data_IF_577997738037
#
_entry.id   IF_577997738037
#
_cell.length_a   1.000
_cell.length_b   1.000
_cell.length_c   1.000
_cell.angle_alpha   90.00
_cell.angle_beta   90.00
_cell.angle_gamma   90.00
#
_symmetry.space_group_name_H-M   'P 1'
#
loop_
_entity.id
_entity.type
_entity.pdbx_description
1 polymer ?
#
# COMPACT_ATOMS: atom_id res chain seq x y z
N UNK A 1 51.46 32.94 7.61
CA UNK A 1 52.10 31.54 8.56
C UNK A 1 50.58 30.75 8.40
N UNK A 2 50.35 29.79 8.14
CA UNK A 2 48.94 29.26 7.67
C UNK A 2 48.58 29.04 9.12
N UNK A 3 47.26 28.90 8.90
CA UNK A 3 46.03 28.81 10.12
C UNK A 3 45.40 27.03 10.06
N UNK A 4 45.63 26.25 11.18
CA UNK A 4 45.45 24.92 11.15
C UNK A 4 44.25 24.52 10.42
N UNK A 5 43.71 23.84 9.58
CA UNK A 5 42.74 23.29 8.82
C UNK A 5 43.15 21.47 9.43
N UNK A 6 41.49 21.22 10.62
CA UNK A 6 41.21 20.11 11.04
C UNK A 6 40.79 19.26 10.01
N UNK A 7 41.66 18.46 9.61
CA UNK A 7 40.98 17.51 8.51
C UNK A 7 40.29 16.24 9.52
N UNK A 8 39.06 16.65 9.34
CA UNK A 8 37.93 15.22 10.31
C UNK A 8 37.79 14.51 8.63
N UNK A 9 38.79 13.49 9.23
CA UNK A 9 38.66 11.85 8.29
C UNK A 9 37.37 11.80 8.49
N UNK A 10 36.38 11.76 7.00
CA UNK A 10 35.04 10.69 6.69
C UNK A 10 35.50 9.07 6.55
N UNK A 11 35.70 9.21 7.44
CA UNK A 11 35.86 7.35 7.13
C UNK A 11 34.53 7.43 7.26
N UNK A 12 33.43 7.27 6.48
CA UNK A 12 32.38 6.26 6.15
C UNK A 12 32.89 5.14 5.98
N UNK A 13 32.61 3.89 7.08
CA UNK A 13 32.92 2.51 6.99
C UNK A 13 31.80 1.89 5.45
N UNK A 14 31.62 1.59 5.12
CA UNK A 14 30.89 0.91 4.12
C UNK A 14 30.92 -0.58 4.83
N UNK A 15 30.14 -0.48 5.33
CA UNK A 15 29.76 -1.78 6.16
C UNK A 15 28.61 -2.58 5.46
N UNK A 16 29.10 -3.10 4.51
CA UNK A 16 28.68 -3.78 2.79
C UNK A 16 28.45 -5.16 3.30
N UNK A 17 27.49 -5.28 4.62
CA UNK A 17 26.52 -6.35 4.84
C UNK A 17 25.06 -5.43 5.30
N UNK A 18 24.57 -5.34 4.05
CA UNK A 18 23.36 -5.11 4.25
C UNK A 18 22.68 -6.09 4.07
N UNK A 19 21.52 -6.90 4.82
CA UNK A 19 20.92 -8.25 4.16
C UNK A 19 20.71 -7.86 2.99
N UNK A 20 20.78 -9.36 2.09
CA UNK A 20 20.46 -9.76 0.89
C UNK A 20 19.11 -9.13 0.76
N UNK A 21 18.93 -8.45 -0.65
CA UNK A 21 17.29 -7.69 -0.82
C UNK A 21 16.57 -9.09 -1.68
N UNK A 22 16.04 -9.51 -0.71
CA UNK A 22 15.21 -10.55 -1.41
C UNK A 22 13.85 -9.81 -1.87
N UNK A 23 14.19 -9.81 -3.74
CA UNK A 23 13.34 -9.35 -4.26
C UNK A 23 12.76 -10.61 -5.06
N UNK A 24 11.22 -10.85 -4.61
CA UNK A 24 11.03 -12.24 -5.06
C UNK A 24 9.13 -11.45 -6.26
N UNK A 25 9.34 -12.23 -7.34
CA UNK A 25 7.71 -12.05 -7.43
C UNK A 25 7.00 -13.69 -7.88
N UNK A 26 5.98 -12.97 -7.35
CA UNK A 26 5.08 -14.56 -7.48
C UNK A 26 3.52 -14.14 -8.13
N UNK A 27 3.39 -15.38 -8.86
CA UNK A 27 2.06 -15.16 -9.67
C UNK A 27 0.57 -15.41 -8.66
N UNK A 28 -0.26 -14.61 -8.76
CA UNK A 28 -1.24 -14.65 -7.81
C UNK A 28 -2.62 -15.38 -8.34
N UNK A 29 -3.38 -16.60 -7.87
CA UNK A 29 -4.37 -17.06 -8.93
C UNK A 29 -5.30 -16.08 -8.93
N UNK A 30 -5.93 -16.27 -10.03
CA UNK A 30 -6.94 -15.49 -10.86
C UNK A 30 -8.66 -15.46 -11.01
N UNK A 31 -8.85 -16.19 -10.05
CA UNK A 31 -10.14 -16.70 -10.18
C UNK A 31 -11.25 -15.41 -10.86
N UNK A 32 -12.14 -15.64 -11.61
CA UNK A 32 -13.49 -14.81 -12.03
C UNK A 32 -13.79 -13.80 -10.78
N UNK A 33 -14.45 -12.65 -11.52
CA UNK A 33 -15.12 -11.76 -10.60
C UNK A 33 -16.49 -12.35 -9.93
N UNK A 34 -16.97 -13.31 -10.91
CA UNK A 34 -18.36 -13.70 -10.75
C UNK A 34 -18.08 -15.17 -9.59
N UNK A 35 -17.35 -15.54 -9.51
CA UNK A 35 -16.20 -16.72 -8.78
C UNK A 35 -16.18 -16.32 -7.35
N UNK A 36 -15.46 -15.44 -7.34
CA UNK A 36 -15.18 -14.20 -6.27
C UNK A 36 -16.01 -13.94 -5.48
N UNK A 37 -17.28 -13.37 -6.39
CA UNK A 37 -18.41 -12.95 -5.17
C UNK A 37 -19.32 -13.93 -4.49
N UNK A 38 -18.93 -15.20 -5.21
CA UNK A 38 -19.89 -16.42 -4.99
C UNK A 38 -19.26 -16.45 -3.48
N UNK A 39 -18.09 -16.97 -3.81
CA UNK A 39 -17.41 -17.35 -2.52
C UNK A 39 -17.78 -15.91 -1.27
N UNK A 40 -17.18 -14.94 -1.12
CA UNK A 40 -17.53 -13.79 -0.62
C UNK A 40 -18.64 -14.02 -0.25
N UNK A 41 -19.36 -13.92 -1.02
CA UNK A 41 -21.19 -13.73 -0.52
C UNK A 41 -21.26 -14.96 0.83
N UNK A 42 -20.76 -16.06 0.66
CA UNK A 42 -21.21 -17.44 1.00
C UNK A 42 -20.36 -17.13 2.56
N UNK A 43 -19.55 -16.77 2.19
CA UNK A 43 -18.25 -16.72 3.71
C UNK A 43 -18.35 -15.74 4.48
N UNK A 44 -18.93 -14.45 4.09
CA UNK A 44 -19.16 -13.29 5.10
C UNK A 44 -20.46 -12.99 5.50
N UNK A 45 -21.43 -14.07 5.08
CA UNK A 45 -22.81 -14.29 5.42
C UNK A 45 -22.71 -14.99 7.00
N UNK A 46 -21.32 -15.78 7.06
CA UNK A 46 -21.34 -16.29 8.85
C UNK A 46 -20.67 -15.37 9.52
N UNK A 47 -20.54 -13.97 9.22
CA UNK A 47 -19.87 -13.13 9.91
C UNK A 47 -20.36 -11.29 9.92
N UNK A 48 -21.46 -11.52 9.34
CA UNK A 48 -22.21 -9.83 9.35
C UNK A 48 -23.73 -10.31 8.90
N UNK A 49 -24.68 -9.60 9.71
CA UNK A 49 -25.91 -10.11 9.32
C UNK A 49 -26.36 -9.29 8.53
N UNK A 50 -26.00 -8.88 7.36
CA UNK A 50 -26.32 -8.33 5.67
C UNK A 50 -24.82 -8.26 5.28
N UNK A 51 -24.40 -8.99 3.62
CA UNK A 51 -23.89 -8.95 3.11
C UNK A 51 -24.24 -9.12 1.55
N UNK A 52 -23.59 -8.15 0.70
CA UNK A 52 -24.11 -8.64 -0.93
C UNK A 52 -22.88 -8.27 -0.97
N UNK A 53 -21.79 -9.45 -2.20
CA UNK A 53 -20.86 -9.06 -3.26
C UNK A 53 -21.64 -9.43 -4.05
N UNK A 54 -21.26 -7.88 -5.45
CA UNK A 54 -21.73 -7.95 -6.14
C UNK A 54 -21.02 -7.46 -7.75
N UNK A 55 -20.80 -8.02 -9.02
CA UNK A 55 -19.95 -7.50 -9.79
C UNK A 55 -20.44 -6.21 -10.51
N UNK A 56 -20.05 -5.10 -10.17
CA UNK A 56 -20.56 -3.87 -10.86
C UNK A 56 -19.54 -3.32 -11.89
N UNK A 57 -19.82 -2.30 -12.74
CA UNK A 57 -18.99 -1.51 -13.50
C UNK A 57 -18.51 -0.43 -12.07
N UNK A 58 -17.30 -0.34 -12.26
CA UNK A 58 -16.47 0.56 -11.07
C UNK A 58 -17.01 2.02 -11.21
N UNK A 59 -17.24 2.89 -10.54
CA UNK A 59 -17.65 4.39 -9.87
C UNK A 59 -16.59 5.33 -10.37
N UNK A 60 -17.01 6.11 -10.82
CA UNK A 60 -16.08 7.22 -10.84
C UNK A 60 -15.00 7.60 -9.64
N UNK A 61 -14.02 7.16 -9.72
CA UNK A 61 -13.22 7.50 -8.48
C UNK A 61 -12.80 8.73 -7.99
N UNK A 62 -12.80 9.50 -9.25
CA UNK A 62 -12.26 11.19 -9.67
C UNK A 62 -13.42 12.20 -8.42
N UNK A 63 -14.88 11.58 -8.33
CA UNK A 63 -15.72 12.43 -7.45
C UNK A 63 -16.13 11.94 -6.41
N UNK A 64 -16.84 12.39 -5.58
CA UNK A 64 -18.18 12.01 -4.68
C UNK A 64 -18.28 10.91 -4.47
N UNK A 65 -18.16 9.91 -3.19
CA UNK A 65 -17.29 10.25 -2.16
C UNK A 65 -16.03 9.98 -1.91
N UNK A 66 -15.48 9.61 -3.32
CA UNK A 66 -13.53 8.81 -3.04
C UNK A 66 -12.79 10.10 -3.08
N UNK A 67 -13.21 11.19 -4.35
CA UNK A 67 -12.20 11.81 -4.80
C UNK A 67 -11.00 11.25 -4.40
N UNK A 68 -10.51 10.17 -5.40
CA UNK A 68 -9.07 9.77 -5.66
C UNK A 68 -8.27 10.38 -6.90
N UNK A 69 -7.24 10.22 -7.32
CA UNK A 69 -6.70 10.64 -8.11
C UNK A 69 -6.29 10.35 -9.71
N UNK A 70 -7.79 9.08 -9.68
CA UNK A 70 -7.56 8.22 -11.27
C UNK A 70 -8.61 7.72 -11.27
N UNK A 71 -9.83 7.38 -12.09
CA UNK A 71 -11.17 7.26 -12.26
C UNK A 71 -11.57 6.02 -11.76
N UNK A 72 -10.44 4.65 -12.25
CA UNK A 72 -10.88 3.74 -11.16
C UNK A 72 -9.52 2.76 -10.22
N UNK A 73 -9.79 1.81 -10.36
CA UNK A 73 -8.30 0.85 -9.97
C UNK A 73 -8.40 -0.57 -10.59
N UNK A 74 -8.81 -0.64 -11.66
CA UNK A 74 -8.59 -1.81 -12.55
C UNK A 74 -7.31 -1.37 -13.41
N UNK A 75 -7.02 -2.51 -14.14
CA UNK A 75 -5.82 -2.47 -15.13
C UNK A 75 -4.27 -3.11 -14.45
N UNK A 76 -3.66 -4.09 -15.08
CA UNK A 76 -2.98 -5.14 -14.84
C UNK A 76 -2.30 -4.89 -12.84
N UNK A 77 -3.34 -5.25 -12.41
CA UNK A 77 -3.25 -4.88 -10.87
C UNK A 77 -2.43 -6.22 -10.10
N UNK A 78 -1.12 -5.21 -9.59
CA UNK A 78 -0.23 -5.87 -8.78
C UNK A 78 0.03 -5.68 -7.33
N UNK A 79 0.19 -6.61 -6.02
CA UNK A 79 1.03 -5.78 -4.98
C UNK A 79 2.07 -6.00 -4.90
N UNK A 80 2.59 -5.22 -3.81
CA UNK A 80 3.89 -4.84 -3.61
C UNK A 80 4.57 -4.61 -2.48
N UNK A 81 4.85 -5.80 -1.77
CA UNK A 81 5.36 -5.51 -0.40
C UNK A 81 6.98 -4.88 -0.14
N UNK A 82 7.13 -4.29 1.18
CA UNK A 82 8.04 -3.78 0.81
C UNK A 82 8.71 -3.63 2.53
N UNK A 83 10.00 -4.32 3.00
CA UNK A 83 10.76 -4.19 4.43
C UNK A 83 9.94 -5.19 5.04
N UNK A 84 9.77 -5.28 6.29
CA UNK A 84 9.15 -6.13 7.22
C UNK A 84 8.93 -4.91 8.43
N UNK A 85 8.32 -5.75 9.56
CA UNK A 85 8.25 -5.34 11.01
C UNK A 85 9.24 -5.15 11.73
N UNK A 86 9.94 -6.36 11.37
CA UNK A 86 10.86 -6.54 12.20
C UNK A 86 11.83 -4.61 12.29
N UNK A 87 11.86 -4.12 11.14
CA UNK A 87 12.68 -2.87 11.11
C UNK A 87 12.12 -2.15 12.13
N UNK A 88 10.50 -2.35 12.42
CA UNK A 88 10.16 -1.33 13.54
C UNK A 88 10.54 -1.50 14.98
N UNK A 89 11.03 -2.67 15.27
CA UNK A 89 11.09 -3.15 16.81
C UNK A 89 12.80 -3.21 16.85
N UNK A 90 13.56 -3.22 15.82
CA UNK A 90 14.77 -3.40 16.09
C UNK A 90 15.66 -2.77 15.57
N UNK A 91 16.15 -0.93 16.28
CA UNK A 91 16.52 -0.42 15.97
C UNK A 91 18.27 -0.44 15.11
N UNK A 92 18.71 -1.71 15.64
CA UNK A 92 19.96 -1.80 15.05
C UNK A 92 20.07 -2.42 13.55
N UNK A 93 18.86 -2.78 13.04
CA UNK A 93 18.34 -3.24 11.52
C UNK A 93 17.68 -2.13 10.94
N UNK A 94 17.22 -1.05 11.59
CA UNK A 94 17.01 0.58 11.24
C UNK A 94 18.29 1.18 10.25
N UNK A 95 19.15 0.13 9.95
CA UNK A 95 19.91 0.83 8.79
C UNK A 95 19.37 1.26 7.25
N UNK A 96 18.82 2.60 7.60
CA UNK A 96 18.32 3.17 6.55
C UNK A 96 17.63 2.22 5.32
N UNK A 97 17.00 1.87 5.61
CA UNK A 97 15.35 1.25 5.27
C UNK A 97 14.74 2.47 4.95
N UNK A 98 14.70 2.53 3.27
CA UNK A 98 13.90 4.01 2.58
C UNK A 98 13.67 3.51 1.46
N UNK A 99 13.02 3.91 0.76
CA UNK A 99 12.81 3.64 -0.84
C UNK A 99 12.25 4.36 -1.78
N UNK A 100 12.17 4.94 -2.75
CA UNK A 100 11.38 5.97 -3.25
C UNK A 100 10.86 5.00 -4.52
N UNK A 101 9.61 4.86 -4.12
CA UNK A 101 8.53 3.91 -4.35
C UNK A 101 8.21 4.41 -5.79
N UNK A 102 8.11 4.80 -6.74
CA UNK A 102 8.51 5.24 -8.11
C UNK A 102 9.54 4.57 -8.47
N UNK A 103 10.56 4.48 -8.36
CA UNK A 103 11.96 3.85 -8.55
C UNK A 103 11.58 2.42 -8.91
N UNK A 104 10.59 1.73 -7.56
CA UNK A 104 11.02 0.70 -7.38
C UNK A 104 9.69 -0.13 -7.97
N UNK A 105 8.17 0.72 -8.17
CA UNK A 105 7.26 0.37 -8.84
C UNK A 105 7.94 -0.12 -10.35
N UNK A 106 8.40 0.91 -10.83
CA UNK A 106 8.91 0.96 -12.51
C UNK A 106 9.75 -0.35 -12.57
N UNK A 107 10.38 -0.95 -12.10
CA UNK A 107 10.88 -2.37 -11.93
C UNK A 107 10.13 -3.55 -12.59
N UNK A 108 8.71 -3.28 -12.32
CA UNK A 108 7.64 -4.33 -12.20
C UNK A 108 6.60 -3.87 -13.29
N UNK A 109 6.15 -2.69 -13.13
CA UNK A 109 5.42 -1.92 -13.92
C UNK A 109 5.59 -0.80 -14.66
N UNK A 110 4.98 -0.69 -16.38
CA UNK A 110 5.43 0.53 -17.00
C UNK A 110 4.29 1.64 -17.29
N UNK A 111 4.51 2.39 -17.57
CA UNK A 111 3.52 3.39 -18.22
C UNK A 111 3.04 4.17 -17.22
N UNK A 112 1.71 4.40 -17.37
CA UNK A 112 0.79 5.06 -16.25
C UNK A 112 0.17 4.01 -14.89
N UNK A 113 0.39 4.33 -13.28
CA UNK A 113 0.15 3.68 -12.50
C UNK A 113 -0.37 4.28 -11.51
N UNK A 114 -1.73 4.13 -10.86
CA UNK A 114 -2.30 4.60 -9.31
C UNK A 114 -2.02 3.21 -8.72
N UNK A 115 -1.65 4.19 -7.24
CA UNK A 115 -0.94 3.34 -6.52
C UNK A 115 -1.95 3.50 -4.89
N UNK A 116 -2.32 2.86 -4.87
CA UNK A 116 -2.93 2.86 -3.47
C UNK A 116 -2.38 1.60 -2.09
N UNK A 117 -2.59 2.59 -0.52
CA UNK A 117 -1.82 1.51 0.40
C UNK A 117 -1.57 1.99 1.31
N UNK A 118 -0.60 1.81 2.06
CA UNK A 118 -0.18 2.44 3.35
C UNK A 118 1.63 1.99 3.21
N UNK A 119 2.17 2.41 4.42
CA UNK A 119 3.62 2.65 4.50
C UNK A 119 3.62 3.45 6.10
N UNK A 120 5.23 3.53 6.53
CA UNK A 120 5.45 4.70 7.48
C UNK A 120 6.49 5.84 6.91
N UNK A 121 6.48 6.56 7.57
CA UNK A 121 7.93 7.31 7.72
C UNK A 121 8.79 7.44 9.02
N UNK A 122 9.66 7.61 8.56
CA UNK A 122 10.47 7.94 9.21
C UNK A 122 10.86 8.95 10.68
N UNK A 123 9.78 9.89 9.99
CA UNK A 123 9.80 10.82 11.01
C UNK A 123 9.25 10.99 12.49
N UNK A 124 10.53 11.53 13.49
CA UNK A 124 10.33 11.05 15.11
C UNK A 124 9.01 12.18 15.72
N UNK A 125 8.00 11.16 16.13
CA UNK A 125 7.45 10.00 16.14
C UNK A 125 7.25 9.64 14.86
N UNK A 126 7.17 8.36 14.42
CA UNK A 126 7.10 7.47 13.40
C UNK A 126 5.40 7.87 12.73
N UNK A 127 5.18 8.13 11.61
CA UNK A 127 3.76 8.46 10.91
C UNK A 127 3.25 7.02 10.00
N UNK A 128 2.46 7.02 10.12
CA UNK A 128 1.60 6.21 9.18
C UNK A 128 1.39 6.71 8.07
N UNK A 129 1.43 6.97 6.91
CA UNK A 129 1.34 7.29 5.48
C UNK A 129 -0.05 6.40 4.92
N UNK A 130 -1.17 6.93 4.87
CA UNK A 130 -2.07 6.21 3.42
C UNK A 130 -1.36 7.31 2.03
N UNK A 131 -0.73 6.36 1.18
CA UNK A 131 -0.46 6.34 -0.07
C UNK A 131 -1.62 6.46 -1.00
N UNK A 132 -1.72 7.36 -1.40
CA UNK A 132 -2.85 7.51 -2.65
C UNK A 132 -2.42 8.63 -3.81
N UNK A 133 -1.57 8.01 -4.70
CA UNK A 133 -1.25 8.85 -6.02
C UNK A 133 -1.24 8.61 -7.50
N UNK A 134 -0.95 8.99 -8.22
CA UNK A 134 -0.77 8.82 -9.78
C UNK A 134 0.67 8.84 -10.29
N UNK A 135 1.28 8.36 -10.61
CA UNK A 135 3.06 8.03 -11.21
C UNK A 135 2.76 8.06 -12.79
N UNK A 136 3.31 8.18 -13.68
CA UNK A 136 3.63 7.99 -14.88
C UNK A 136 5.29 7.50 -15.13
N UNK A 137 6.02 6.50 -15.58
CA UNK A 137 7.28 6.65 -15.79
C UNK A 137 7.45 7.80 -17.10
N UNK A 138 6.90 7.61 -17.45
CA UNK A 138 7.16 8.45 -19.40
C UNK A 138 6.60 10.42 -19.06
N UNK A 139 6.12 10.62 -18.12
CA UNK A 139 6.03 12.03 -18.00
C UNK A 139 5.74 12.18 -15.98
N UNK A 140 6.93 13.16 -16.05
CA UNK A 140 6.87 13.52 -13.98
C UNK A 140 5.96 14.38 -13.61
N UNK A 141 4.50 13.79 -14.47
CA UNK A 141 3.29 14.32 -13.87
C UNK A 141 2.92 13.32 -12.57
N UNK A 142 3.01 14.27 -11.38
CA UNK A 142 2.04 13.01 -10.44
C UNK A 142 1.06 13.91 -9.79
N UNK A 143 -0.21 13.28 -9.11
CA UNK A 143 -1.20 13.91 -8.86
C UNK A 143 -1.11 12.89 -7.36
N UNK A 144 -1.05 14.06 -5.91
CA UNK A 144 -0.60 12.90 -4.88
C UNK A 144 -2.19 13.47 -4.47
N UNK A 145 -2.64 12.44 -3.37
CA UNK A 145 -3.74 12.30 -2.46
C UNK A 145 -3.50 12.33 -0.91
N UNK A 146 -1.92 11.86 -1.04
CA UNK A 146 -1.24 10.51 -0.37
C UNK A 146 -1.48 11.52 1.41
N UNK A 147 -1.19 11.30 2.26
CA UNK A 147 -1.21 11.70 3.73
C UNK A 147 -0.56 10.92 4.66
N UNK A 148 0.03 11.78 5.62
CA UNK A 148 0.53 11.17 7.01
C UNK A 148 -0.90 11.20 8.06
N UNK A 149 -0.69 10.16 8.80
CA UNK A 149 -1.67 10.03 9.38
C UNK A 149 -0.67 10.09 11.23
N UNK A 150 -1.19 10.52 11.96
CA UNK A 150 -0.12 10.94 13.33
C UNK A 150 -1.44 10.99 14.57
N UNK A 151 -0.68 10.93 15.76
CA UNK A 151 -1.39 11.44 16.89
C UNK A 151 -0.67 12.89 17.06
N UNK A 152 -1.81 13.83 17.60
CA UNK A 152 -0.52 14.81 17.93
C UNK A 152 -0.56 15.43 19.25
N UNK A 153 -0.15 16.50 20.19
CA UNK A 153 0.46 16.27 21.53
C UNK A 153 -0.57 15.83 22.31
N UNK A 154 -1.89 15.73 22.09
CA UNK A 154 -3.01 16.05 22.79
C UNK A 154 -3.24 14.41 22.56
N UNK A 155 -3.28 13.78 21.87
CA UNK A 155 -3.52 11.80 21.86
C UNK A 155 -4.29 12.23 20.49
N UNK A 156 -4.66 13.04 19.75
CA UNK A 156 -5.64 13.17 18.46
C UNK A 156 -5.29 12.85 17.64
N UNK A 157 -6.38 12.32 16.78
CA UNK A 157 -5.39 11.37 15.57
C UNK A 157 -5.35 12.64 14.09
N UNK A 158 -4.35 12.86 13.77
CA UNK A 158 -4.53 14.47 12.88
C UNK A 158 -4.00 13.48 11.37
N UNK A 159 -4.60 14.11 10.02
CA UNK A 159 -4.18 13.58 9.06
C UNK A 159 -3.80 14.78 8.03
N UNK A 160 -2.57 14.74 7.67
CA UNK A 160 -1.92 15.77 6.65
C UNK A 160 -1.16 15.61 5.73
N UNK A 161 -1.90 15.90 4.32
CA UNK A 161 -1.07 15.96 3.04
C UNK A 161 0.21 16.20 2.89
N UNK A 162 0.63 15.41 1.71
CA UNK A 162 1.81 15.20 1.70
C UNK A 162 2.19 16.23 0.38
N UNK A 163 2.98 17.07 0.21
CA UNK A 163 3.03 17.69 -1.09
C UNK A 163 3.62 17.07 -1.93
N UNK A 164 3.53 17.86 -2.98
CA UNK A 164 3.79 17.12 -4.56
C UNK A 164 5.11 17.07 -4.49
N UNK A 165 6.05 18.01 -3.85
CA UNK A 165 7.68 18.52 -4.04
C UNK A 165 8.14 17.40 -3.08
N UNK A 166 7.71 16.61 -2.14
CA UNK A 166 8.45 16.08 -1.22
C UNK A 166 8.23 14.32 -2.21
N UNK A 167 9.63 13.66 -2.34
CA UNK A 167 9.44 12.75 -2.48
C UNK A 167 8.51 11.81 -2.01
N UNK A 168 8.13 10.62 -2.88
CA UNK A 168 7.34 9.56 -2.39
C UNK A 168 8.22 8.22 -1.75
N UNK A 169 8.26 8.36 -0.07
CA UNK A 169 9.02 7.44 0.56
C UNK A 169 7.99 6.21 1.19
N UNK A 170 8.51 5.46 0.93
CA UNK A 170 8.38 4.22 1.85
C UNK A 170 9.43 3.69 3.30
N UNK A 171 9.66 4.45 4.02
CA UNK A 171 10.31 3.69 5.32
C UNK A 171 10.00 2.68 5.92
N UNK A 172 11.26 2.06 6.45
CA UNK A 172 10.50 0.32 7.32
C UNK A 172 9.67 -0.77 7.02
N UNK A 173 8.42 -0.40 6.26
CA UNK A 173 7.59 -1.55 5.55
C UNK A 173 6.20 -0.75 5.60
N UNK A 174 5.53 -1.65 4.48
CA UNK A 174 4.11 -1.33 3.89
C UNK A 174 4.04 -2.00 2.79
N UNK A 175 2.50 -2.01 2.17
CA UNK A 175 2.36 -2.35 1.11
C UNK A 175 1.16 -1.61 -0.06
N UNK A 176 2.10 -1.72 -0.64
CA UNK A 176 0.77 -1.16 -1.94
C UNK A 176 0.13 -1.89 -2.98
N UNK A 177 -1.04 -1.51 -3.52
CA UNK A 177 -1.93 -2.10 -4.68
C UNK A 177 -1.66 -0.53 -5.75
N UNK A 178 -1.09 -1.68 -7.07
CA UNK A 178 -0.65 -0.79 -8.28
C UNK A 178 -1.67 -1.67 -8.99
N UNK A 179 -2.04 -0.15 -9.93
CA UNK A 179 -3.03 -0.86 -11.15
C UNK A 179 -2.75 0.45 -12.14
N UNK A 180 -3.45 0.54 -13.52
CA UNK A 180 -3.56 1.02 -13.95
C UNK A 180 -4.61 2.71 -14.19
N UNK A 181 -5.46 2.09 -12.96
CA UNK A 181 -6.28 3.14 -12.96
C UNK A 181 -7.52 3.42 -13.28
N UNK A 182 -7.84 2.58 -14.10
CA UNK A 182 -8.94 2.16 -15.75
C UNK A 182 -9.88 1.95 -14.73
N UNK A 183 -10.77 2.30 -15.06
CA UNK A 183 -12.53 1.88 -14.93
C UNK A 183 -12.84 0.78 -15.72
N UNK A 184 -13.13 -0.77 -14.74
CA UNK A 184 -13.90 -1.83 -15.37
C UNK A 184 -14.45 -2.88 -14.29
N UNK A 185 -15.18 -3.84 -14.86
CA UNK A 185 -15.72 -4.70 -13.57
C UNK A 185 -14.96 -4.61 -12.26
N UNK A 186 -15.85 -4.33 -10.90
CA UNK A 186 -15.06 -4.62 -9.58
C UNK A 186 -16.22 -5.38 -8.51
N UNK A 187 -15.59 -6.14 -7.83
CA UNK A 187 -16.24 -6.41 -6.76
C UNK A 187 -17.01 -5.54 -5.46
N UNK A 188 -18.25 -4.96 -5.67
CA UNK A 188 -18.78 -4.02 -4.99
C UNK A 188 -18.87 -4.98 -3.56
N UNK A 189 -18.19 -5.14 -2.49
CA UNK A 189 -19.21 -5.62 -1.46
C UNK A 189 -19.49 -4.14 -0.27
N UNK A 190 -21.35 -4.52 0.00
CA UNK A 190 -21.90 -4.51 1.23
C UNK A 190 -22.13 -4.53 2.68
N UNK A 191 -22.01 -4.49 3.22
CA UNK A 191 -21.98 -5.09 4.66
C UNK A 191 -22.83 -3.79 5.79
N UNK A 192 -23.90 -4.66 6.42
CA UNK A 192 -24.63 -4.24 7.80
C UNK A 192 -23.86 -5.30 9.10
N UNK A 193 -23.40 -4.73 9.98
CA UNK A 193 -23.01 -5.25 10.85
C UNK A 193 -23.72 -5.21 12.11
N UNK A 194 -24.20 -6.37 12.63
CA UNK A 194 -24.44 -6.06 14.24
C UNK A 194 -23.19 -6.81 14.86
N UNK A 195 -22.85 -5.95 16.16
CA UNK A 195 -22.27 -6.33 17.12
C UNK A 195 -21.23 -8.04 16.92
N UNK A 196 -20.49 -7.93 15.88
CA UNK A 196 -19.52 -8.98 16.21
C UNK A 196 -18.13 -8.97 16.18
N UNK A 197 -17.04 -8.87 16.43
CA UNK A 197 -15.89 -8.11 16.83
C UNK A 197 -14.61 -8.69 15.79
N UNK A 198 -15.25 -9.05 14.29
CA UNK A 198 -14.04 -9.54 13.62
C UNK A 198 -13.77 -8.22 12.90
N UNK A 199 -12.64 -7.82 12.40
CA UNK A 199 -12.07 -6.95 11.38
C UNK A 199 -11.96 -7.11 9.73
N UNK A 200 -13.09 -6.11 9.25
CA UNK A 200 -13.42 -6.29 8.03
C UNK A 200 -12.61 -6.93 6.79
N UNK A 201 -11.50 -6.38 7.13
CA UNK A 201 -9.98 -6.86 5.91
C UNK A 201 -9.49 -8.67 6.61
N UNK A 202 -9.72 -8.94 7.62
CA UNK A 202 -9.42 -10.14 8.20
C UNK A 202 -10.54 -10.99 7.81
N UNK A 203 -12.02 -10.84 7.65
CA UNK A 203 -13.23 -11.58 7.47
C UNK A 203 -13.03 -12.13 5.91
N UNK A 204 -12.46 -10.92 5.03
CA UNK A 204 -12.39 -10.52 3.55
C UNK A 204 -10.89 -12.09 3.37
N UNK A 205 -10.03 -11.99 3.79
CA UNK A 205 -8.57 -12.78 3.91
C UNK A 205 -8.95 -14.19 3.97
N UNK A 206 -9.81 -13.99 5.12
CA UNK A 206 -10.16 -15.73 5.56
C UNK A 206 -10.85 -16.60 4.15
N UNK A 207 -11.91 -15.60 4.18
CA UNK A 207 -13.34 -16.27 2.79
C UNK A 207 -12.14 -16.54 1.57
N UNK A 208 -11.20 -15.63 1.28
CA UNK A 208 -10.58 -16.09 -0.16
C UNK A 208 -9.39 -17.26 0.05
N UNK A 209 -9.09 -17.73 1.28
CA UNK A 209 -8.37 -18.41 1.95
C UNK A 209 -8.58 -19.74 1.71
N UNK A 210 -10.45 -20.04 1.87
CA UNK A 210 -10.96 -20.93 2.12
C UNK A 210 -11.31 -21.34 0.97
N UNK A 211 -12.01 -21.04 -0.33
CA UNK A 211 -12.16 -21.26 -1.59
C UNK A 211 -10.45 -21.45 -2.69
N UNK A 212 -9.54 -21.18 -2.26
CA UNK A 212 -8.21 -21.66 -2.61
C UNK A 212 -7.81 -22.99 -2.28
N UNK A 213 -8.43 -23.32 -0.60
CA UNK A 213 -8.14 -24.80 -0.78
C UNK A 213 -8.74 -25.69 -0.66
N UNK A 214 -10.25 -25.35 -1.61
CA UNK A 214 -11.08 -25.98 -1.73
C UNK A 214 -10.95 -26.54 -3.71
N UNK A 215 -10.12 -25.48 -4.37
CA UNK A 215 -9.81 -25.93 -5.70
C UNK A 215 -8.22 -26.98 -5.73
N UNK A 216 -7.90 -26.89 -4.82
CA UNK A 216 -6.37 -27.65 -4.38
C UNK A 216 -6.51 -29.22 -4.11
N UNK A 217 -7.91 -29.83 -4.62
CA UNK A 217 -8.29 -31.01 -4.24
C UNK A 217 -8.87 -32.02 -5.04
#
# INVERSE_FOLDING_TARGET
>A
MAMQNDNVNNNMQNDDNLPEVIDMTCNLHQPSLEELASVMNLSLAHHFNHVAVNVVECPNLLTSPYFLPAPGICGDAQVIEFGNHEHLYNPSKNKRVSWILPQYINQYTSGTCHVIGNTMSRGIPNKDVGMNFVYSSERAFHKRESNYIFLNEEGQVETKFISDSCPVLCDLYGSVYVCNGKRDKVLEVLERTAFYKQWKVTSFRYATNLSANSVAK
#
